data_IF_586409888839
#
_entry.id   IF_586409888839
#
_cell.length_a   1.000
_cell.length_b   1.000
_cell.length_c   1.000
_cell.angle_alpha   90.00
_cell.angle_beta   90.00
_cell.angle_gamma   90.00
#
_symmetry.space_group_name_H-M   'P 1'
#
loop_
_entity.id
_entity.type
_entity.pdbx_description
1 polymer ?
#
# COMPACT_ATOMS: atom_id res chain seq x y z
N UNK A 1 -12.93 -2.28 -29.18
CA UNK A 1 -12.97 -1.74 -27.78
C UNK A 1 -11.70 -1.66 -26.81
N UNK A 2 -12.14 -0.76 -26.21
CA UNK A 2 -11.10 -0.76 -25.45
C UNK A 2 -10.08 -1.07 -24.88
N UNK A 3 -8.80 -1.21 -24.41
CA UNK A 3 -8.07 -2.40 -23.65
C UNK A 3 -8.26 -2.24 -22.30
N UNK A 4 -8.86 -3.32 -21.52
CA UNK A 4 -9.13 -2.94 -19.94
C UNK A 4 -8.11 -2.93 -19.29
N UNK A 5 -8.08 -1.47 -18.51
CA UNK A 5 -6.58 -1.57 -17.52
C UNK A 5 -6.86 -2.47 -16.48
N UNK A 6 -5.99 -2.72 -16.09
CA UNK A 6 -5.56 -3.49 -14.85
C UNK A 6 -4.53 -2.67 -14.51
N UNK A 7 -4.75 -2.47 -12.62
CA UNK A 7 -3.80 -2.77 -11.78
C UNK A 7 -3.06 -3.34 -10.52
N UNK A 8 -1.71 -4.19 -10.32
CA UNK A 8 -2.07 -4.95 -9.59
C UNK A 8 -1.76 -3.73 -8.17
N UNK A 9 -2.75 -4.39 -6.96
CA UNK A 9 -2.07 -3.98 -5.63
C UNK A 9 -1.41 -5.26 -4.81
N UNK A 10 -0.46 -4.66 -4.44
CA UNK A 10 -0.19 -5.81 -3.51
C UNK A 10 0.30 -4.93 -2.03
N UNK A 11 0.20 -5.90 -0.86
CA UNK A 11 0.47 -5.00 0.85
C UNK A 11 0.99 -6.21 1.67
N UNK A 12 1.62 -5.58 2.55
CA UNK A 12 1.66 -6.51 4.10
C UNK A 12 2.51 -7.38 3.63
N UNK A 13 3.99 -6.97 2.72
CA UNK A 13 4.84 -7.91 2.00
C UNK A 13 5.64 -8.70 3.07
N UNK A 14 5.84 -8.10 4.71
CA UNK A 14 6.61 -8.32 5.61
C UNK A 14 7.61 -9.38 5.11
N UNK A 15 8.60 -8.66 4.24
CA UNK A 15 10.04 -9.39 4.55
C UNK A 15 9.89 -10.83 3.50
N UNK A 16 8.76 -11.02 2.91
CA UNK A 16 8.03 -12.20 2.07
C UNK A 16 8.61 -12.70 0.82
N UNK A 17 10.07 -12.00 0.53
CA UNK A 17 10.83 -11.57 -1.07
C UNK A 17 10.68 -12.91 -2.06
N UNK A 18 10.10 -14.44 -1.64
CA UNK A 18 10.04 -15.07 -2.42
C UNK A 18 8.67 -15.31 -2.61
N UNK A 19 7.42 -15.15 -1.72
CA UNK A 19 6.25 -14.60 -2.30
C UNK A 19 5.99 -13.59 -2.81
N UNK A 20 6.65 -12.59 -2.84
CA UNK A 20 6.67 -11.75 -3.32
C UNK A 20 6.93 -11.67 -4.99
N UNK A 21 8.00 -12.03 -5.51
CA UNK A 21 8.59 -13.48 -6.04
C UNK A 21 7.40 -13.91 -7.58
N UNK A 22 6.62 -14.61 -6.75
CA UNK A 22 5.56 -15.33 -7.44
C UNK A 22 4.26 -14.62 -7.42
N UNK A 23 4.17 -13.50 -6.66
CA UNK A 23 2.71 -12.59 -6.76
C UNK A 23 3.55 -11.54 -8.45
N UNK A 24 4.58 -11.04 -8.35
CA UNK A 24 4.97 -10.37 -9.44
C UNK A 24 4.59 -11.19 -10.19
N UNK A 25 5.27 -12.26 -10.60
CA UNK A 25 5.50 -13.23 -11.80
C UNK A 25 4.47 -13.76 -11.96
N UNK A 26 3.34 -14.08 -11.33
CA UNK A 26 1.79 -13.82 -11.67
C UNK A 26 1.08 -12.60 -11.91
N UNK A 27 1.11 -11.78 -11.82
CA UNK A 27 0.36 -10.55 -12.04
C UNK A 27 1.11 -10.04 -13.31
N UNK A 28 2.48 -10.33 -14.13
CA UNK A 28 2.89 -10.33 -15.27
C UNK A 28 2.45 -10.90 -16.04
N UNK A 29 2.15 -12.31 -15.89
CA UNK A 29 1.98 -13.42 -16.75
C UNK A 29 0.06 -13.07 -17.20
N UNK A 30 -0.50 -12.78 -16.15
CA UNK A 30 -2.24 -11.85 -16.23
C UNK A 30 -1.98 -10.66 -17.12
N UNK A 31 -1.14 -10.09 -17.59
CA UNK A 31 -0.95 -8.88 -18.21
C UNK A 31 -0.86 -7.52 -17.57
N UNK A 32 -0.30 -7.65 -16.31
CA UNK A 32 -0.40 -6.62 -15.31
C UNK A 32 0.57 -5.90 -15.09
N UNK A 33 1.25 -4.77 -16.07
CA UNK A 33 2.14 -4.13 -15.91
C UNK A 33 2.26 -3.00 -14.93
N UNK A 34 1.01 -2.58 -14.71
CA UNK A 34 1.26 -1.58 -13.29
C UNK A 34 0.96 -2.27 -11.75
N UNK A 35 1.81 -1.58 -11.20
CA UNK A 35 1.42 -2.66 -9.98
C UNK A 35 2.66 -1.60 -8.84
N UNK A 36 1.19 -1.67 -7.84
CA UNK A 36 1.85 -1.15 -7.04
C UNK A 36 1.48 -1.32 -5.62
N UNK A 37 2.52 -1.11 -4.62
CA UNK A 37 2.82 -1.89 -3.00
C UNK A 37 1.85 -0.63 -2.02
N UNK A 38 0.88 -1.00 -1.04
CA UNK A 38 0.74 -0.25 -0.07
C UNK A 38 1.49 -0.02 1.13
N UNK A 39 2.93 -0.39 1.60
CA UNK A 39 3.94 -0.76 2.18
C UNK A 39 3.41 -1.87 3.44
N UNK A 40 4.60 -1.78 4.44
CA UNK A 40 4.31 -2.87 5.76
C UNK A 40 5.75 -3.70 4.74
N UNK A 41 6.86 -3.31 4.53
CA UNK A 41 7.53 -4.31 4.16
C UNK A 41 8.17 -4.74 5.09
N UNK A 42 8.88 -4.26 5.94
CA UNK A 42 9.70 -4.76 7.24
C UNK A 42 8.96 -5.59 8.08
N UNK A 43 9.77 -6.38 9.13
CA UNK A 43 8.98 -7.19 10.05
C UNK A 43 8.45 -8.61 9.77
N UNK A 44 9.22 -9.58 9.25
CA UNK A 44 8.91 -10.44 8.54
C UNK A 44 9.84 -11.81 8.69
N UNK A 45 9.82 -13.32 8.57
CA UNK A 45 11.04 -13.85 8.70
C UNK A 45 11.36 -14.23 7.31
N UNK A 46 11.44 -13.51 6.01
CA UNK A 46 12.53 -13.68 5.08
C UNK A 46 12.74 -12.37 5.09
N UNK A 47 13.99 -11.77 3.53
CA UNK A 47 14.70 -10.85 3.59
C UNK A 47 14.66 -9.75 3.32
N UNK A 48 14.85 -8.85 3.42
CA UNK A 48 13.95 -7.26 3.17
C UNK A 48 15.13 -6.80 2.59
N UNK A 49 16.11 -6.69 2.46
CA UNK A 49 17.32 -6.24 1.47
C UNK A 49 16.54 -7.25 0.55
N UNK A 50 16.60 -8.51 0.06
CA UNK A 50 16.20 -9.12 -1.36
C UNK A 50 14.60 -8.09 -1.58
N UNK A 51 13.84 -8.22 -0.48
CA UNK A 51 12.45 -8.00 -0.74
C UNK A 51 12.75 -6.25 -1.47
N UNK A 52 13.43 -5.89 -0.95
CA UNK A 52 13.73 -4.08 -1.21
C UNK A 52 14.42 -4.31 -3.09
N UNK A 53 14.98 -5.12 -3.02
CA UNK A 53 15.81 -5.40 -4.59
C UNK A 53 14.96 -5.94 -5.65
N UNK A 54 14.06 -6.92 -5.28
CA UNK A 54 12.55 -6.98 -6.03
C UNK A 54 11.68 -5.96 -6.34
N UNK A 55 11.16 -5.27 -5.43
CA UNK A 55 10.70 -3.85 -5.63
C UNK A 55 10.83 -3.00 -6.98
N UNK A 56 12.71 -2.77 -6.70
CA UNK A 56 13.26 -2.02 -7.27
C UNK A 56 13.08 -2.51 -8.41
N UNK A 57 13.55 -3.45 -8.94
CA UNK A 57 14.07 -4.41 -10.15
C UNK A 57 12.32 -4.36 -11.01
N UNK A 58 11.31 -4.58 -10.47
CA UNK A 58 10.18 -4.47 -11.10
C UNK A 58 9.37 -3.34 -11.31
N UNK A 59 9.97 -2.24 -10.97
CA UNK A 59 9.72 -0.86 -10.69
C UNK A 59 8.47 -0.58 -9.84
N UNK A 60 8.08 -1.37 -8.52
CA UNK A 60 7.03 -1.24 -8.26
C UNK A 60 6.45 0.08 -7.14
N UNK A 61 5.06 0.75 -7.71
CA UNK A 61 5.15 1.74 -7.12
C UNK A 61 4.74 1.58 -5.66
N UNK A 62 5.55 2.16 -4.18
CA UNK A 62 5.64 1.52 -3.26
C UNK A 62 4.82 2.84 -2.28
N UNK A 63 4.61 2.78 -1.17
CA UNK A 63 4.38 3.87 -0.11
C UNK A 63 4.51 3.07 1.19
N UNK A 64 5.29 3.84 2.19
CA UNK A 64 5.60 3.67 3.27
C UNK A 64 4.45 3.16 4.25
N UNK A 65 4.52 2.11 4.86
CA UNK A 65 3.40 1.54 5.83
C UNK A 65 4.17 1.73 7.23
N UNK A 66 3.35 1.62 8.34
CA UNK A 66 3.77 1.73 9.91
C UNK A 66 5.40 0.76 10.34
N UNK A 67 5.37 -0.82 9.67
CA UNK A 67 6.14 -1.29 10.08
C UNK A 67 7.37 -0.79 9.83
N UNK A 68 7.37 0.08 8.26
CA UNK A 68 8.77 0.80 7.62
C UNK A 68 8.90 2.08 8.60
N UNK A 69 8.14 2.86 9.12
CA UNK A 69 8.36 3.48 9.97
C UNK A 69 8.45 3.55 11.80
N UNK A 70 8.35 2.21 11.76
CA UNK A 70 8.87 1.44 13.21
C UNK A 70 10.52 1.27 13.31
N UNK A 71 10.45 0.76 12.06
CA UNK A 71 12.53 0.21 11.88
C UNK A 71 12.92 1.49 11.59
N UNK A 72 12.95 2.34 11.29
CA UNK A 72 13.39 3.48 10.93
C UNK A 72 13.66 4.51 11.56
N UNK A 73 12.40 4.58 12.83
CA UNK A 73 12.39 5.14 14.02
C UNK A 73 13.04 4.18 15.12
N UNK A 74 13.39 3.26 15.04
CA UNK A 74 14.05 2.66 16.30
C UNK A 74 13.24 2.20 17.26
N UNK A 75 11.30 2.20 16.96
CA UNK A 75 10.44 2.05 17.65
C UNK A 75 10.36 0.49 17.81
N UNK A 76 10.05 0.68 19.51
CA UNK A 76 10.17 -1.11 20.41
C UNK A 76 9.32 -1.62 19.77
N UNK A 77 9.20 -2.53 19.31
CA UNK A 77 7.72 -3.48 18.23
C UNK A 77 8.03 -4.97 19.23
N UNK A 78 6.71 -5.14 19.71
CA UNK A 78 6.52 -6.80 20.06
C UNK A 78 6.06 -7.87 18.85
N UNK A 79 6.59 -7.56 17.78
CA UNK A 79 6.54 -8.39 16.99
C UNK A 79 7.19 -9.65 16.61
N UNK A 80 6.70 -10.64 16.22
CA UNK A 80 8.06 -11.80 15.93
C UNK A 80 8.75 -11.17 14.84
N UNK A 81 9.95 -11.83 14.93
CA UNK A 81 10.58 -11.50 13.49
C UNK A 81 10.91 -10.07 13.64
N UNK A 82 11.26 -9.44 14.27
CA UNK A 82 11.15 -7.78 13.71
C UNK A 82 12.52 -7.53 13.05
N UNK A 83 12.87 -7.10 12.54
CA UNK A 83 14.30 -6.37 11.76
C UNK A 83 14.95 -5.44 12.55
N UNK A 84 15.99 -5.36 12.53
CA UNK A 84 17.09 -4.23 13.05
C UNK A 84 17.49 -3.85 11.93
N UNK A 85 17.47 -2.40 12.46
CA UNK A 85 18.29 -1.05 10.91
C UNK A 85 19.64 -1.30 11.01
N UNK A 86 20.34 -1.85 12.53
CA UNK A 86 21.65 -2.37 12.44
C UNK A 86 21.78 -3.99 11.50
N UNK A 87 21.34 -4.60 10.72
CA UNK A 87 21.17 -5.82 10.16
C UNK A 87 20.96 -5.35 8.43
N UNK A 88 20.56 -4.04 8.08
CA UNK A 88 20.06 -3.98 6.67
C UNK A 88 21.44 -3.46 6.04
N UNK A 89 21.37 -3.49 4.71
CA UNK A 89 22.11 -2.81 3.98
C UNK A 89 21.60 -1.24 3.86
N UNK A 90 22.81 -0.06 3.36
CA UNK A 90 22.90 1.43 3.01
C UNK A 90 20.99 1.24 2.16
N UNK A 91 21.14 0.76 0.97
CA UNK A 91 20.84 0.64 -0.12
C UNK A 91 18.89 0.26 0.26
N UNK A 92 19.24 -0.58 1.36
CA UNK A 92 17.19 -0.81 1.85
C UNK A 92 16.92 0.37 2.28
N UNK A 93 17.91 1.42 3.89
CA UNK A 93 17.69 1.91 4.38
C UNK A 93 17.37 3.22 3.60
N UNK A 94 17.85 3.36 2.65
CA UNK A 94 17.77 4.62 1.91
C UNK A 94 16.68 4.38 1.00
N UNK A 95 16.30 2.91 0.08
CA UNK A 95 14.86 3.15 -0.10
C UNK A 95 13.46 3.29 0.68
N UNK A 96 13.86 2.44 1.98
CA UNK A 96 12.36 2.78 3.34
C UNK A 96 12.57 4.49 3.39
N UNK A 97 14.13 5.06 3.53
CA UNK A 97 13.32 6.89 3.97
C UNK A 97 12.67 7.45 2.57
N UNK A 98 13.08 6.99 1.53
CA UNK A 98 12.77 7.18 0.23
C UNK A 98 11.27 7.14 -0.14
N UNK A 99 10.48 6.60 1.07
CA UNK A 99 9.05 5.94 0.36
C UNK A 99 8.00 6.86 1.21
N UNK A 100 7.27 7.50 0.47
CA UNK A 100 6.17 8.76 0.95
C UNK A 100 5.00 7.82 1.88
N UNK A 101 4.32 8.48 2.33
CA UNK A 101 3.30 7.84 3.50
C UNK A 101 1.71 8.17 2.07
N UNK A 102 1.82 8.60 1.04
CA UNK A 102 0.92 8.71 -0.05
C UNK A 102 1.53 9.03 -1.47
N UNK A 103 0.68 8.26 -2.45
CA UNK A 103 1.13 8.65 -3.55
C UNK A 103 -0.25 8.38 -4.64
N UNK A 104 0.23 9.72 -5.47
CA UNK A 104 -1.27 9.37 -6.21
C UNK A 104 -0.43 8.67 -7.79
N UNK A 105 -1.19 8.13 -8.29
CA UNK A 105 -0.93 7.07 -9.64
C UNK A 105 -2.14 7.63 -10.72
N UNK A 106 -1.57 7.46 -11.60
CA UNK A 106 -2.43 7.51 -12.74
C UNK A 106 -2.65 6.57 -13.51
N UNK A 107 -3.79 6.51 -13.70
CA UNK A 107 -4.27 4.90 -13.96
C UNK A 107 -5.15 4.86 -15.03
N UNK A 108 -4.95 4.57 -16.47
CA UNK A 108 -6.23 5.04 -17.19
C UNK A 108 -6.30 6.37 -17.44
N UNK A 109 -7.55 7.42 -17.20
CA UNK A 109 -8.35 8.79 -16.83
C UNK A 109 -8.63 8.69 -15.85
N UNK A 110 -8.01 7.77 -14.66
CA UNK A 110 -8.27 8.27 -12.92
C UNK A 110 -7.32 8.19 -12.52
N UNK A 111 -7.16 9.22 -11.19
CA UNK A 111 -6.12 9.26 -10.15
C UNK A 111 -6.40 8.56 -9.28
N UNK A 112 -5.46 7.75 -8.38
CA UNK A 112 -5.45 7.06 -7.22
C UNK A 112 -4.90 7.24 -6.39
N UNK A 113 -5.44 7.39 -5.39
CA UNK A 113 -4.76 7.61 -3.84
C UNK A 113 -3.93 6.49 -3.30
N UNK A 114 -2.69 6.03 -3.54
CA UNK A 114 -2.11 4.50 -2.70
C UNK A 114 -1.63 4.99 -1.29
N UNK A 115 -2.03 5.06 -0.59
CA UNK A 115 -1.75 5.13 1.05
C UNK A 115 -1.70 3.75 1.90
N UNK A 116 -1.02 3.06 2.55
CA UNK A 116 -1.31 2.10 3.42
C UNK A 116 -2.53 2.07 4.81
N UNK A 117 -2.76 3.16 5.36
CA UNK A 117 -4.14 3.52 6.14
C UNK A 117 -5.02 4.35 5.22
N UNK A 118 -5.08 5.64 5.99
CA UNK A 118 -6.39 6.50 5.51
C UNK A 118 -5.50 7.30 5.64
N UNK A 119 -4.93 8.02 3.99
CA UNK A 119 -4.25 9.06 3.64
C UNK A 119 -2.69 8.71 4.51
N UNK A 120 -2.36 9.86 5.13
CA UNK A 120 -1.13 9.99 5.60
C UNK A 120 -0.85 8.92 7.16
N UNK A 121 -1.96 8.53 7.47
CA UNK A 121 -2.12 8.05 8.56
C UNK A 121 -1.99 6.32 8.67
N UNK A 122 -0.81 5.82 9.05
CA UNK A 122 -0.40 4.55 8.33
C UNK A 122 -2.00 3.44 9.37
N UNK A 123 -2.17 3.70 10.83
CA UNK A 123 -2.29 2.84 11.82
C UNK A 123 -4.23 2.79 11.57
N UNK A 124 -4.69 4.00 10.65
CA UNK A 124 -6.09 4.48 10.63
C UNK A 124 -6.78 3.75 9.76
N UNK A 125 -7.82 2.63 10.58
CA UNK A 125 -8.80 1.90 9.39
C UNK A 125 -9.92 2.27 9.74
N UNK A 126 -10.70 1.56 8.15
CA UNK A 126 -12.33 1.90 8.06
C UNK A 126 -12.84 0.57 8.34
N UNK A 127 -13.64 0.31 8.83
CA UNK A 127 -15.00 -0.87 9.05
C UNK A 127 -15.33 -0.75 7.20
N UNK A 128 -14.96 -2.35 7.09
CA UNK A 128 -15.77 -1.87 5.56
C UNK A 128 -17.02 -2.15 5.39
N UNK A 129 -17.41 -2.62 6.77
CA UNK A 129 -18.87 -3.13 6.63
C UNK A 129 -19.03 -4.79 6.41
N UNK A 130 -20.30 -4.97 6.23
CA UNK A 130 -20.89 -6.76 6.03
C UNK A 130 -22.54 -6.70 5.32
N UNK A 131 -22.69 -7.29 4.51
CA UNK A 131 -23.63 -7.62 4.03
C UNK A 131 -25.15 -7.09 5.11
N UNK A 132 -24.73 -7.03 6.69
CA UNK A 132 -25.83 -6.74 7.43
C UNK A 132 -25.24 -5.64 8.25
N UNK A 133 -24.32 -4.68 8.10
CA UNK A 133 -23.54 -3.60 8.65
C UNK A 133 -23.20 -3.07 7.43
N UNK A 134 -23.49 -1.66 7.75
CA UNK A 134 -22.84 -0.48 6.80
C UNK A 134 -21.91 -0.38 7.55
N UNK A 135 -20.88 0.16 6.18
CA UNK A 135 -19.27 0.93 6.00
C UNK A 135 -19.26 2.12 7.38
N UNK A 136 -18.05 1.82 8.09
CA UNK A 136 -18.28 2.61 8.86
C UNK A 136 -18.20 4.20 8.44
N UNK A 137 -19.12 5.25 8.95
CA UNK A 137 -18.33 6.24 8.52
C UNK A 137 -17.16 7.53 8.80
N UNK A 138 -16.39 7.79 8.10
CA UNK A 138 -15.12 8.49 8.48
C UNK A 138 -14.79 9.93 8.55
N UNK A 139 -15.38 10.61 8.88
CA UNK A 139 -15.53 12.20 8.42
C UNK A 139 -13.41 12.64 7.80
N UNK A 140 -12.48 11.90 8.14
CA UNK A 140 -11.72 11.86 7.48
C UNK A 140 -11.68 11.85 6.22
N UNK A 141 -12.06 10.43 5.81
CA UNK A 141 -12.27 9.54 4.37
C UNK A 141 -12.87 10.68 3.90
N UNK A 142 -14.35 11.33 4.35
CA UNK A 142 -14.88 12.44 3.71
C UNK A 142 -14.20 13.62 3.48
N UNK A 143 -13.17 13.80 4.38
CA UNK A 143 -12.40 15.68 3.59
C UNK A 143 -11.21 14.92 2.76
N UNK A 144 -10.94 13.66 2.75
CA UNK A 144 -9.77 13.24 1.88
C UNK A 144 -10.97 13.35 0.13
N UNK A 145 -11.61 12.54 0.22
CA UNK A 145 -12.99 12.48 -1.16
C UNK A 145 -13.48 14.27 -1.30
N UNK A 146 -13.76 15.16 -0.75
CA UNK A 146 -13.75 16.42 -0.37
C UNK A 146 -13.06 17.41 -1.42
N UNK A 147 -12.02 17.00 -1.23
CA UNK A 147 -10.86 17.75 -1.28
C UNK A 147 -10.51 17.09 -3.09
N UNK A 148 -11.36 16.26 -3.51
CA UNK A 148 -11.62 16.37 -5.21
C UNK A 148 -10.24 15.49 -5.73
N UNK A 149 -9.30 15.23 -5.17
CA UNK A 149 -8.23 14.81 -5.83
C UNK A 149 -8.90 13.39 -6.24
N UNK A 150 -9.79 12.67 -5.82
CA UNK A 150 -10.25 11.33 -6.32
C UNK A 150 -11.75 11.34 -6.69
N UNK A 151 -12.03 11.37 -7.86
CA UNK A 151 -13.36 11.57 -8.58
C UNK A 151 -13.90 10.08 -8.53
N UNK A 152 -12.96 9.08 -8.20
CA UNK A 152 -13.79 7.82 -8.78
C UNK A 152 -14.26 6.90 -7.46
N UNK A 153 -13.91 7.70 -6.07
CA UNK A 153 -14.55 7.19 -4.80
C UNK A 153 -16.33 8.16 -4.73
N UNK A 154 -16.87 7.91 -5.60
CA UNK A 154 -18.38 8.47 -5.41
C UNK A 154 -18.93 7.21 -4.32
N UNK A 155 -19.36 7.85 -3.09
CA UNK A 155 -19.94 7.79 -1.99
C UNK A 155 -21.08 7.42 -2.84
N UNK A 156 -22.22 5.86 -2.67
CA UNK A 156 -23.67 5.99 -3.59
C UNK A 156 -24.04 6.65 -2.24
N UNK A 157 -24.59 7.99 -2.31
CA UNK A 157 -25.12 8.27 -1.33
C UNK A 157 -27.09 8.13 -2.00
N UNK A 158 -27.51 7.04 -1.40
CA UNK A 158 -28.82 7.28 -1.73
C UNK A 158 -29.58 7.99 -1.47
N UNK A 159 -29.75 8.90 -2.20
CA UNK A 159 -31.25 10.62 -2.17
C UNK A 159 -32.03 9.49 -1.64
N UNK A 160 -32.64 8.86 -0.69
CA UNK A 160 -34.04 8.87 -0.93
C UNK A 160 -34.69 10.33 -0.30
N UNK A 161 -35.29 10.67 -1.36
CA UNK A 161 -36.50 11.79 -1.42
C UNK A 161 -37.95 11.57 -0.63
N UNK A 162 -38.24 12.19 -0.50
CA UNK A 162 -39.96 11.81 0.21
C UNK A 162 -40.83 11.42 -0.44
#
# INVERSE_FOLDING_TARGET
>A
MAAAFKLGIIGDVHAEHRRLTLTLDYLRNEGINQIACTGDLSDGIGDLDETVEILLEHNVTTVAGNHDRWLLTEQSRHVANAHHRSHLNSKTIDYLKSLPKTRTITFGQQDVLLCHGMGDQDLAKIWPGTERMPVERSSRLDDIIDQGRFPGLSTATSTSSP
#
